data_IF_321575514349
#
_entry.id   IF_321575514349
#
_cell.length_a   1.000
_cell.length_b   1.000
_cell.length_c   1.000
_cell.angle_alpha   90.00
_cell.angle_beta   90.00
_cell.angle_gamma   90.00
#
_symmetry.space_group_name_H-M   'P 1'
#
loop_
_entity.id
_entity.type
_entity.pdbx_description
1 polymer ?
#
# COMPACT_ATOMS: atom_id res chain seq x y z
N UNK A 1 -15.83 -1.08 2.89
CA UNK A 1 -15.64 -1.98 1.48
C UNK A 1 -16.15 -2.98 1.36
N UNK A 2 -16.59 -3.49 0.12
CA UNK A 2 -17.23 -4.91 -0.35
C UNK A 2 -16.15 -5.24 -0.85
N UNK A 3 -16.27 -6.87 -0.43
CA UNK A 3 -14.74 -7.82 -1.11
C UNK A 3 -15.32 -8.15 -2.21
N UNK A 4 -15.95 -7.67 -3.16
CA UNK A 4 -15.93 -7.81 -4.50
C UNK A 4 -15.49 -6.58 -5.15
N UNK A 5 -15.44 -5.37 -4.56
CA UNK A 5 -14.55 -4.54 -4.95
C UNK A 5 -13.22 -4.71 -5.88
N UNK A 6 -12.66 -4.51 -6.98
CA UNK A 6 -11.74 -4.73 -7.61
C UNK A 6 -10.19 -3.30 -6.91
N UNK A 7 -10.19 -3.62 -6.10
CA UNK A 7 -9.55 -2.82 -5.30
C UNK A 7 -7.93 -2.87 -4.11
N UNK A 8 -7.69 -2.14 -3.45
CA UNK A 8 -6.30 -2.55 -2.95
C UNK A 8 -6.59 -1.33 -1.72
N UNK A 9 -6.03 -1.21 -0.84
CA UNK A 9 -5.81 -0.32 0.22
C UNK A 9 -5.30 -0.24 1.18
N UNK A 10 -4.55 1.04 2.15
CA UNK A 10 -3.99 1.14 3.12
C UNK A 10 -4.71 1.22 4.67
N UNK A 11 -4.73 0.90 5.69
CA UNK A 11 -5.46 1.38 6.52
C UNK A 11 -4.44 1.65 7.89
N UNK A 12 -4.06 3.12 8.02
CA UNK A 12 -3.31 3.71 8.71
C UNK A 12 -3.68 3.45 10.57
N UNK A 13 -4.69 3.04 10.87
CA UNK A 13 -5.19 3.06 11.69
C UNK A 13 -5.02 1.55 12.42
N UNK A 14 -4.46 0.78 11.38
CA UNK A 14 -3.82 -0.42 11.88
C UNK A 14 -2.51 -0.99 11.05
N UNK A 15 -2.12 -0.05 10.79
CA UNK A 15 -1.07 0.17 9.66
C UNK A 15 -0.89 -1.46 8.72
N UNK A 16 -1.90 -1.56 8.21
CA UNK A 16 -2.44 -2.91 7.04
C UNK A 16 -2.75 -2.41 5.83
N UNK A 17 -2.11 -3.19 5.13
CA UNK A 17 -2.72 -3.33 3.63
C UNK A 17 -3.54 -4.24 2.94
N UNK A 18 -4.47 -4.23 2.61
CA UNK A 18 -5.77 -5.07 2.37
C UNK A 18 -5.59 -5.49 1.05
N UNK A 19 -5.07 -6.45 0.13
CA UNK A 19 -5.70 -6.60 -1.26
C UNK A 19 -7.00 -7.56 -1.44
N UNK A 20 -7.84 -7.08 -2.02
CA UNK A 20 -9.43 -7.62 -2.07
C UNK A 20 -9.33 -8.87 -3.16
N UNK A 21 -9.90 -10.01 -2.82
CA UNK A 21 -9.44 -10.89 -3.93
C UNK A 21 -9.81 -11.27 -5.44
N UNK A 22 -11.05 -9.51 -5.56
CA UNK A 22 -11.34 -9.66 -7.39
C UNK A 22 -10.19 -8.70 -7.62
N UNK A 23 -9.48 -7.80 -6.92
CA UNK A 23 -8.02 -7.89 -8.22
C UNK A 23 -7.07 -8.62 -8.27
N UNK A 24 -7.07 -10.04 -8.06
CA UNK A 24 -6.28 -10.90 -7.92
C UNK A 24 -6.41 -11.84 -8.78
N UNK A 25 -7.44 -11.33 -9.86
CA UNK A 25 -7.29 -11.95 -11.34
C UNK A 25 -6.35 -11.35 -12.61
N UNK A 26 -6.35 -12.69 -13.80
CA UNK A 26 -5.96 -12.37 -15.05
C UNK A 26 -5.94 -10.83 -15.55
N UNK A 27 -5.47 -9.78 -15.92
CA UNK A 27 -4.69 -8.59 -16.40
C UNK A 27 -3.78 -7.88 -15.49
N UNK A 28 -4.00 -8.65 -14.03
CA UNK A 28 -3.47 -7.57 -12.76
C UNK A 28 -2.06 -9.03 -12.02
N UNK A 29 -2.41 -10.07 -11.98
CA UNK A 29 -2.08 -11.31 -11.51
C UNK A 29 -2.38 -12.32 -11.69
N UNK A 30 -1.25 -13.00 -12.55
CA UNK A 30 -1.87 -14.62 -12.89
C UNK A 30 -0.55 -15.73 -12.62
N UNK A 31 -0.75 -16.79 -11.90
CA UNK A 31 0.57 -17.92 -11.69
C UNK A 31 1.14 -18.13 -13.01
N UNK A 32 0.53 -18.47 -13.96
CA UNK A 32 0.94 -19.16 -15.47
C UNK A 32 1.48 -17.81 -16.35
N UNK A 33 1.63 -16.48 -15.61
CA UNK A 33 1.91 -15.49 -16.36
C UNK A 33 3.93 -15.50 -15.84
N UNK A 34 5.01 -14.81 -16.84
CA UNK A 34 6.09 -14.80 -16.58
C UNK A 34 6.30 -13.26 -15.54
N UNK A 35 6.90 -13.94 -14.37
CA UNK A 35 7.12 -13.05 -12.98
C UNK A 35 7.20 -11.51 -13.16
N UNK A 36 8.06 -11.05 -14.37
CA UNK A 36 8.29 -9.60 -14.50
C UNK A 36 6.48 -9.14 -14.76
N UNK A 37 5.80 -9.50 -15.49
CA UNK A 37 4.22 -9.11 -15.64
C UNK A 37 3.90 -9.07 -13.97
N UNK A 38 3.47 -9.85 -13.53
CA UNK A 38 3.11 -9.68 -12.26
C UNK A 38 3.78 -8.45 -11.55
N UNK A 39 4.84 -8.36 -11.43
CA UNK A 39 5.61 -6.88 -10.92
C UNK A 39 5.40 -6.01 -11.84
N UNK A 40 5.13 -5.69 -12.88
CA UNK A 40 4.82 -4.57 -13.44
C UNK A 40 3.69 -4.73 -13.02
N UNK A 41 2.43 -5.38 -12.61
CA UNK A 41 0.99 -5.45 -12.40
C UNK A 41 0.62 -5.35 -10.84
N UNK A 42 0.27 -5.89 -10.55
CA UNK A 42 -0.06 -6.37 -8.96
C UNK A 42 0.55 -6.01 -8.21
N UNK A 43 2.40 -6.22 -8.19
CA UNK A 43 3.42 -5.85 -7.52
C UNK A 43 3.45 -3.91 -7.25
N UNK A 44 3.00 -3.76 -8.59
CA UNK A 44 2.73 -1.80 -8.16
C UNK A 44 1.91 -1.46 -7.59
N UNK A 45 0.64 -2.26 -7.79
CA UNK A 45 -0.56 -1.94 -6.92
C UNK A 45 0.03 -2.33 -5.03
N UNK A 46 0.24 -3.14 -4.79
CA UNK A 46 1.05 -3.37 -3.52
C UNK A 46 2.04 -2.32 -2.70
N UNK A 47 3.11 -2.24 -4.22
CA UNK A 47 4.18 -0.95 -3.59
C UNK A 47 3.26 0.43 -3.52
N UNK A 48 1.99 0.62 -4.01
CA UNK A 48 1.48 2.01 -3.71
C UNK A 48 0.58 1.91 -2.69
N UNK A 49 -0.10 0.97 -2.04
CA UNK A 49 -0.30 0.61 -0.82
C UNK A 49 0.65 1.30 0.28
N UNK A 50 1.78 0.60 -0.31
CA UNK A 50 3.21 0.24 0.88
C UNK A 50 3.41 2.48 0.72
N UNK A 51 3.32 3.09 0.08
CA UNK A 51 3.46 4.25 -0.05
C UNK A 51 2.57 5.19 0.30
N UNK A 52 1.49 4.86 0.84
CA UNK A 52 0.40 5.12 1.30
C UNK A 52 0.95 5.30 3.55
N UNK A 53 1.53 4.22 3.76
CA UNK A 53 1.92 4.31 4.97
C UNK A 53 3.23 5.98 4.97
N UNK A 54 3.32 6.44 4.24
CA UNK A 54 4.70 7.29 4.10
C UNK A 54 4.62 8.46 3.04
N UNK A 55 3.36 8.39 2.97
CA UNK A 55 2.94 10.04 2.50
C UNK A 55 2.69 11.12 2.95
N UNK A 56 2.37 12.13 2.71
CA UNK A 56 1.66 13.01 4.07
C UNK A 56 1.14 13.53 4.71
N UNK A 57 0.30 12.36 4.82
CA UNK A 57 -0.94 11.66 5.76
C UNK A 57 -0.37 10.38 6.78
N UNK A 58 0.12 9.31 5.74
CA UNK A 58 0.71 8.24 6.57
C UNK A 58 2.23 9.13 7.51
N UNK A 59 2.92 9.69 6.73
CA UNK A 59 4.22 9.85 7.86
C UNK A 59 3.28 10.38 9.11
N UNK A 60 2.43 10.78 9.43
CA UNK A 60 1.87 10.89 10.61
C UNK A 60 1.83 10.39 11.62
N UNK A 61 1.87 9.12 11.15
CA UNK A 61 1.41 7.74 12.07
C UNK A 61 2.73 6.75 12.30
N UNK A 62 3.40 6.26 13.66
CA UNK A 62 3.96 5.44 13.72
C UNK A 62 3.56 4.16 13.44
N UNK A 63 4.69 3.51 13.16
CA UNK A 63 4.62 1.46 13.00
C UNK A 63 3.37 0.87 14.47
N UNK A 64 2.69 1.94 15.20
CA UNK A 64 1.65 1.07 16.33
C UNK A 64 0.57 1.54 15.65
N UNK A 65 0.49 2.39 14.49
CA UNK A 65 -0.71 3.32 13.93
C UNK A 65 -0.56 4.52 15.21
N UNK A 66 0.21 5.00 15.79
CA UNK A 66 -0.08 6.36 16.92
C UNK A 66 0.44 7.05 16.26
N UNK A 67 -0.61 8.07 16.18
CA UNK A 67 -0.17 9.55 15.58
C UNK A 67 1.02 10.41 16.41
N UNK A 68 2.33 10.28 15.63
CA UNK A 68 3.40 10.45 16.60
C UNK A 68 4.27 11.01 15.31
N UNK A 69 4.69 12.11 15.50
CA UNK A 69 5.83 12.58 14.86
C UNK A 69 6.85 12.35 15.15
N UNK A 70 7.39 10.66 14.41
CA UNK A 70 8.75 10.01 13.99
C UNK A 70 10.00 10.43 13.51
N UNK A 71 9.91 11.51 12.77
CA UNK A 71 11.38 12.06 11.75
C UNK A 71 11.66 13.41 12.23
N UNK A 72 13.00 13.40 12.24
CA UNK A 72 13.25 14.59 12.43
C UNK A 72 12.91 15.82 11.70
N UNK A 73 13.11 16.94 12.13
CA UNK A 73 12.52 17.97 11.53
C UNK A 73 13.73 18.36 10.35
N UNK A 74 14.78 17.77 10.04
CA UNK A 74 16.07 17.82 8.59
C UNK A 74 14.61 16.87 7.75
N UNK A 75 14.37 16.05 7.67
CA UNK A 75 14.22 14.96 7.59
C UNK A 75 12.33 15.22 6.87
N UNK A 76 11.43 15.77 7.83
CA UNK A 76 10.48 16.46 7.90
C UNK A 76 10.42 17.93 6.71
N UNK A 77 11.47 18.22 6.84
CA UNK A 77 11.72 19.85 6.11
C UNK A 77 11.83 19.33 4.14
N UNK A 78 12.54 18.27 4.13
CA UNK A 78 13.36 17.85 3.16
C UNK A 78 11.93 17.01 2.59
N UNK A 79 11.15 16.48 3.12
CA UNK A 79 10.01 15.44 2.32
C UNK A 79 8.90 16.71 2.05
#
# INVERSE_FOLDING_TARGET
>A
MDPHEINAYYTPSFNEIVILADILQSSFCDSDLPRNLNYGDISVVVGHEVTHAFNNSGRLYDGDSRSNSWWINATATAF
#
